data_IF_115943541606
#
_entry.id   IF_115943541606
#
_cell.length_a   1.000
_cell.length_b   1.000
_cell.length_c   1.000
_cell.angle_alpha   90.00
_cell.angle_beta   90.00
_cell.angle_gamma   90.00
#
_symmetry.space_group_name_H-M   'P 1'
#
loop_
_entity.id
_entity.type
_entity.pdbx_description
1 polymer ?
#
# COMPACT_ATOMS: atom_id res chain seq x y z
N UNK A 1 4.74 -17.41 -27.72
CA UNK A 1 4.17 -17.65 -26.69
C UNK A 1 3.08 -16.34 -26.45
N UNK A 2 2.00 -16.60 -26.49
CA UNK A 2 1.26 -15.32 -25.97
C UNK A 2 1.13 -15.42 -24.43
N UNK A 3 1.93 -14.70 -23.73
CA UNK A 3 1.32 -14.81 -22.20
C UNK A 3 0.06 -14.28 -22.32
N UNK A 4 -1.02 -14.25 -21.53
CA UNK A 4 -2.67 -13.79 -21.02
C UNK A 4 -2.09 -12.47 -20.38
N UNK A 5 -2.82 -11.41 -20.89
CA UNK A 5 -2.32 -10.13 -20.75
C UNK A 5 -3.58 -9.75 -19.31
N UNK A 6 -2.15 -9.78 -18.00
CA UNK A 6 -3.14 -9.62 -17.06
C UNK A 6 -2.95 -8.09 -16.63
N UNK A 7 -3.96 -7.68 -15.56
CA UNK A 7 -3.97 -6.54 -14.58
C UNK A 7 -2.89 -6.64 -13.86
N UNK A 8 -2.10 -5.72 -13.44
CA UNK A 8 -1.12 -6.09 -12.41
C UNK A 8 -1.33 -4.46 -11.50
N UNK A 9 -1.10 -4.77 -10.05
CA UNK A 9 -1.19 -3.29 -9.48
C UNK A 9 -0.31 -3.75 -8.64
N UNK A 10 0.65 -2.33 -8.10
CA UNK A 10 1.58 -2.72 -7.68
C UNK A 10 1.49 -1.63 -6.24
N UNK A 11 1.45 -1.76 -5.36
CA UNK A 11 1.22 -0.88 -3.84
C UNK A 11 2.57 -1.01 -3.40
N UNK A 12 3.50 0.21 -2.64
CA UNK A 12 4.11 -0.01 -1.99
C UNK A 12 4.63 1.63 -1.54
N UNK A 13 5.28 1.68 -0.41
CA UNK A 13 5.36 2.96 0.50
C UNK A 13 6.34 4.09 -0.68
N UNK A 14 7.05 3.46 -1.44
CA UNK A 14 8.53 4.44 -2.18
C UNK A 14 8.51 3.77 -3.30
N UNK A 15 8.38 5.01 -4.85
CA UNK A 15 9.08 4.60 -6.04
C UNK A 15 9.98 5.40 -6.84
N UNK A 16 10.59 4.89 -6.97
CA UNK A 16 11.62 6.24 -8.24
C UNK A 16 10.66 6.70 -9.69
N UNK A 17 10.85 7.78 -9.70
CA UNK A 17 11.48 9.13 -9.08
C UNK A 17 10.57 9.84 -8.02
N UNK A 18 9.15 9.05 -7.97
CA UNK A 18 8.51 10.28 -6.85
C UNK A 18 8.80 10.25 -5.76
N UNK A 19 9.26 9.07 -4.72
CA UNK A 19 9.60 8.91 -3.76
C UNK A 19 10.23 7.61 -3.29
N UNK A 20 11.78 8.42 -2.82
CA UNK A 20 12.59 7.07 -2.98
C UNK A 20 13.44 7.69 -1.39
N UNK A 21 13.66 6.06 -0.28
CA UNK A 21 14.68 6.28 0.59
C UNK A 21 15.52 5.38 0.22
N UNK A 22 15.86 4.33 -0.69
CA UNK A 22 16.26 3.27 -0.55
C UNK A 22 16.51 2.23 -2.21
N UNK A 23 16.65 1.07 -1.88
CA UNK A 23 16.74 0.52 -3.22
C UNK A 23 14.81 0.04 -3.56
N UNK A 24 14.07 -0.34 -2.88
CA UNK A 24 12.94 -0.93 -2.49
C UNK A 24 12.44 0.61 -3.79
N UNK A 25 12.33 1.41 -3.85
CA UNK A 25 11.98 2.46 -4.70
C UNK A 25 12.54 2.14 -6.09
N UNK A 26 14.01 1.51 -6.65
CA UNK A 26 14.32 1.53 -7.73
C UNK A 26 13.61 0.64 -8.18
N UNK A 27 13.19 -0.49 -7.53
CA UNK A 27 12.70 -2.13 -8.12
C UNK A 27 11.23 -1.39 -8.73
N UNK A 28 10.71 -1.04 -7.56
CA UNK A 28 8.86 -0.45 -7.84
C UNK A 28 9.10 1.02 -9.21
N UNK A 29 9.92 1.28 -8.96
CA UNK A 29 10.29 2.25 -10.23
C UNK A 29 10.19 1.65 -11.25
N UNK A 30 11.45 0.32 -11.59
CA UNK A 30 11.56 0.17 -12.82
C UNK A 30 10.74 -1.30 -13.06
N UNK A 31 10.33 -2.34 -12.55
CA UNK A 31 9.54 -3.65 -12.66
C UNK A 31 7.94 -3.04 -13.05
N UNK A 32 7.24 -2.16 -12.88
CA UNK A 32 6.00 -1.98 -13.69
C UNK A 32 5.92 -1.67 -14.37
N UNK A 33 6.93 -0.72 -15.02
CA UNK A 33 6.96 -0.05 -16.59
C UNK A 33 7.63 -1.50 -17.20
N UNK A 34 8.80 -2.10 -17.03
CA UNK A 34 8.96 -3.20 -17.49
C UNK A 34 7.51 -4.29 -17.99
N UNK A 35 6.87 -4.57 -16.97
CA UNK A 35 6.01 -5.33 -16.97
C UNK A 35 4.53 -4.33 -18.11
N UNK A 36 4.46 -3.53 -18.02
CA UNK A 36 3.73 -2.76 -19.04
C UNK A 36 4.27 -2.72 -20.50
N UNK A 37 5.68 -2.73 -20.34
CA UNK A 37 6.23 -3.07 -22.06
C UNK A 37 6.25 -4.36 -22.48
N UNK A 38 5.52 -5.59 -21.51
CA UNK A 38 5.72 -6.73 -21.78
C UNK A 38 3.62 -6.76 -22.55
N UNK A 39 3.45 -5.56 -22.03
CA UNK A 39 1.97 -5.80 -22.71
C UNK A 39 0.71 -5.58 -21.54
N UNK A 40 1.43 -6.13 -20.72
CA UNK A 40 0.37 -5.84 -19.21
C UNK A 40 -0.29 -5.00 -19.12
N UNK A 41 -1.47 -4.75 -18.31
CA UNK A 41 -2.15 -3.56 -17.94
C UNK A 41 -1.40 -3.18 -16.26
N UNK A 42 -0.89 -2.05 -16.10
CA UNK A 42 0.06 -1.74 -14.89
C UNK A 42 -0.65 -0.87 -14.41
N UNK A 43 -0.66 -0.64 -12.80
CA UNK A 43 -0.65 0.53 -12.12
C UNK A 43 -0.03 0.85 -10.77
N UNK A 44 0.39 1.51 -10.68
CA UNK A 44 0.87 1.78 -9.25
C UNK A 44 0.45 2.96 -8.14
N UNK A 45 0.44 2.56 -7.04
CA UNK A 45 -0.51 2.88 -5.64
C UNK A 45 0.74 3.25 -4.91
N UNK A 46 1.10 5.09 -4.31
CA UNK A 46 1.76 5.14 -3.57
C UNK A 46 1.02 6.24 -2.44
N UNK A 47 1.33 6.26 -1.42
CA UNK A 47 1.29 7.05 -0.60
C UNK A 47 1.18 8.78 -1.30
N UNK A 48 0.42 10.10 -0.91
CA UNK A 48 1.23 11.11 -1.26
C UNK A 48 2.00 12.28 -0.81
N UNK A 49 3.14 11.24 -0.18
CA UNK A 49 4.61 11.99 0.35
C UNK A 49 4.77 13.16 -0.35
N UNK A 50 5.14 14.14 0.65
CA UNK A 50 5.75 15.26 0.44
C UNK A 50 6.81 15.16 -0.57
N UNK A 51 7.49 14.90 -0.74
CA UNK A 51 8.41 14.19 -1.54
C UNK A 51 8.50 14.16 -2.93
N UNK A 52 7.01 13.74 -3.30
CA UNK A 52 6.36 13.77 -4.43
C UNK A 52 6.09 14.94 -5.58
N UNK A 53 5.77 16.02 -4.40
CA UNK A 53 5.55 17.35 -5.12
C UNK A 53 6.91 18.13 -4.93
N UNK A 54 7.67 17.94 -3.68
CA UNK A 54 9.12 18.75 -3.99
C UNK A 54 9.87 17.78 -5.27
N UNK A 55 10.01 16.84 -6.00
CA UNK A 55 10.79 16.26 -6.84
C UNK A 55 9.94 16.64 -7.90
N UNK A 56 8.56 18.01 -7.86
CA UNK A 56 8.57 18.31 -9.49
C UNK A 56 7.04 17.86 -9.90
N UNK A 57 6.30 16.44 -9.09
CA UNK A 57 5.77 15.82 -10.07
C UNK A 57 3.91 16.54 -9.40
N UNK A 58 4.07 16.82 -10.53
CA UNK A 58 2.33 17.45 -10.10
C UNK A 58 0.81 16.05 -10.25
N UNK A 59 0.50 15.99 -9.76
CA UNK A 59 -0.96 15.22 -9.66
C UNK A 59 -2.07 15.31 -9.94
N UNK A 60 -3.11 15.18 -10.32
CA UNK A 60 -4.17 15.70 -11.09
C UNK A 60 -4.95 15.56 -9.66
N UNK A 61 -6.01 16.39 -9.21
CA UNK A 61 -6.97 15.84 -8.09
C UNK A 61 -8.03 15.35 -9.29
N UNK A 62 -8.29 13.76 -8.94
CA UNK A 62 -9.58 12.99 -9.90
C UNK A 62 -10.93 13.46 -9.13
N UNK A 63 -11.48 14.38 -8.63
CA UNK A 63 -12.50 14.68 -7.72
C UNK A 63 -12.93 13.20 -7.15
N UNK A 64 -12.16 12.25 -7.28
CA UNK A 64 -12.79 10.91 -6.36
C UNK A 64 -12.05 11.01 -4.82
N UNK A 65 -12.86 10.48 -3.60
CA UNK A 65 -12.78 10.60 -2.64
C UNK A 65 -12.49 8.77 -1.95
N UNK A 66 -11.41 8.22 -0.93
CA UNK A 66 -11.62 7.50 -0.42
C UNK A 66 -12.54 7.32 0.74
N UNK A 67 -13.30 6.64 1.41
CA UNK A 67 -13.84 6.90 2.54
C UNK A 67 -13.48 5.22 3.32
N UNK A 68 -12.27 5.56 4.41
CA UNK A 68 -11.53 4.29 5.12
C UNK A 68 -11.58 3.96 6.17
N UNK A 69 -12.53 3.74 6.58
CA UNK A 69 -12.47 2.88 8.32
C UNK A 69 -11.63 2.05 9.32
N UNK A 70 -10.93 3.17 10.01
CA UNK A 70 -10.20 2.57 10.92
C UNK A 70 -10.83 2.93 12.58
N UNK A 71 -10.86 2.01 13.35
CA UNK A 71 -11.48 1.59 14.45
C UNK A 71 -12.57 2.29 14.59
N UNK A 72 -12.73 3.77 15.46
CA UNK A 72 -14.20 4.54 15.37
C UNK A 72 -14.63 5.24 14.40
N UNK A 73 -13.40 5.72 13.83
CA UNK A 73 -13.05 7.01 12.86
C UNK A 73 -12.85 6.41 11.26
N UNK A 74 -13.60 7.44 10.30
CA UNK A 74 -13.60 6.95 8.93
C UNK A 74 -12.57 8.58 8.30
N UNK A 75 -11.80 8.45 7.75
CA UNK A 75 -10.67 8.84 7.66
C UNK A 75 -10.86 9.24 5.28
N UNK A 76 -10.87 10.55 5.49
CA UNK A 76 -11.33 11.20 3.89
C UNK A 76 -9.97 11.09 3.35
N UNK A 77 -9.75 10.31 2.36
CA UNK A 77 -8.26 10.79 1.35
C UNK A 77 -8.59 11.06 0.05
N UNK A 78 -8.40 12.12 -0.76
CA UNK A 78 -8.41 12.35 -2.14
C UNK A 78 -7.24 11.23 -2.95
N UNK A 79 -7.45 10.87 -4.26
CA UNK A 79 -6.89 10.11 -4.99
C UNK A 79 -6.52 11.22 -6.18
N UNK A 80 -4.81 11.13 -6.26
CA UNK A 80 -4.39 11.91 -7.54
C UNK A 80 -4.15 11.06 -8.21
N UNK A 81 -4.07 11.38 -9.64
CA UNK A 81 -3.56 10.41 -10.65
C UNK A 81 -2.19 10.99 -11.35
N UNK A 82 -1.22 10.67 -11.90
CA UNK A 82 -0.49 11.31 -13.13
C UNK A 82 -0.35 9.70 -13.52
N UNK A 83 0.31 10.42 -15.00
CA UNK A 83 0.77 9.27 -16.17
C UNK A 83 2.32 9.39 -16.22
N UNK A 84 3.25 8.32 -15.53
CA UNK A 84 4.82 8.36 -15.81
C UNK A 84 5.15 7.46 -16.87
N UNK A 85 6.00 8.01 -17.88
CA UNK A 85 6.37 6.96 -18.82
C UNK A 85 5.02 5.91 -19.52
N UNK A 86 3.85 6.16 -19.53
CA UNK A 86 3.18 5.33 -19.50
C UNK A 86 2.61 4.27 -18.46
N UNK A 87 3.45 4.59 -17.35
CA UNK A 87 2.60 4.21 -15.81
C UNK A 87 1.61 5.09 -15.34
N UNK A 88 0.17 4.10 -15.08
CA UNK A 88 -0.14 5.13 -14.27
C UNK A 88 -0.18 5.07 -13.07
N UNK A 89 0.00 6.14 -12.33
CA UNK A 89 0.42 6.70 -10.80
C UNK A 89 -1.15 6.57 -10.25
N UNK A 90 -1.19 6.43 -9.32
CA UNK A 90 -2.32 6.92 -8.45
C UNK A 90 -1.85 7.13 -7.22
N UNK A 91 -2.24 8.22 -6.44
CA UNK A 91 -1.35 8.92 -5.18
C UNK A 91 -2.58 8.87 -3.77
N UNK A 92 -2.59 8.48 -2.99
CA UNK A 92 -3.39 7.99 -1.92
C UNK A 92 -2.94 9.60 -1.30
N UNK A 93 -3.97 10.73 -1.03
CA UNK A 93 -3.58 12.12 -0.55
C UNK A 93 -4.53 12.28 0.41
N UNK A 94 -3.75 11.83 2.19
CA UNK A 94 -4.08 12.02 2.96
C UNK A 94 -2.79 13.13 3.62
N UNK A 95 -2.77 14.55 3.57
CA UNK A 95 -1.55 15.30 3.81
C UNK A 95 -1.08 14.88 5.42
N UNK A 96 -2.10 15.24 6.51
CA UNK A 96 -1.82 14.70 7.85
C UNK A 96 -1.26 13.44 8.21
N UNK A 97 -1.00 13.06 6.58
CA UNK A 97 -0.17 11.16 6.80
C UNK A 97 0.78 11.30 6.37
N UNK A 98 1.21 11.98 5.13
CA UNK A 98 2.08 11.95 4.04
C UNK A 98 2.69 13.44 3.87
N UNK A 99 2.14 14.71 4.43
CA UNK A 99 2.81 15.75 3.84
C UNK A 99 3.70 16.15 5.39
N UNK A 100 4.83 15.13 5.35
CA UNK A 100 5.80 15.20 6.26
C UNK A 100 7.11 15.23 5.53
N UNK A 101 8.29 15.95 6.68
CA UNK A 101 9.91 15.37 6.27
C UNK A 101 9.99 14.06 6.33
N UNK A 102 10.74 13.35 5.56
CA UNK A 102 10.96 12.06 5.69
C UNK A 102 9.75 10.86 5.51
N UNK A 103 9.47 9.88 4.89
CA UNK A 103 8.52 9.46 3.99
C UNK A 103 8.70 8.07 5.89
N UNK A 104 9.56 7.83 6.68
CA UNK A 104 9.35 6.85 7.60
C UNK A 104 9.47 7.62 9.10
N UNK A 105 10.52 8.62 9.08
CA UNK A 105 10.96 8.82 9.88
C UNK A 105 12.09 10.63 9.36
N UNK A 106 12.90 10.94 10.54
CA UNK A 106 13.60 12.21 10.09
C UNK A 106 15.04 11.68 11.13
N UNK A 107 15.75 11.86 10.79
CA UNK A 107 16.82 12.04 11.79
C UNK A 107 17.23 11.31 12.09
N UNK A 108 17.16 9.81 11.92
CA UNK A 108 17.01 8.54 12.38
C UNK A 108 15.90 7.95 13.19
N UNK A 109 15.08 9.07 13.85
CA UNK A 109 14.07 8.58 14.36
C UNK A 109 12.62 8.76 13.71
N UNK A 110 12.17 7.42 13.44
CA UNK A 110 10.80 6.71 13.12
C UNK A 110 9.42 8.07 13.66
N UNK A 111 8.94 7.74 12.53
CA UNK A 111 7.53 8.75 13.19
C UNK A 111 6.37 8.03 13.91
N UNK A 112 6.17 8.28 15.36
CA UNK A 112 5.60 7.24 16.33
C UNK A 112 4.01 7.18 15.69
N UNK A 113 3.52 7.47 14.51
CA UNK A 113 2.10 7.24 14.67
C UNK A 113 2.51 6.28 12.92
N UNK A 114 4.01 5.61 12.52
CA UNK A 114 4.01 4.50 11.06
C UNK A 114 3.16 3.57 11.21
N UNK A 115 2.96 3.03 12.12
CA UNK A 115 1.55 1.90 11.98
C UNK A 115 0.08 2.29 11.68
N UNK A 116 0.06 3.58 11.98
CA UNK A 116 -1.25 4.18 11.65
C UNK A 116 -1.48 4.46 10.66
N UNK A 117 -0.42 5.25 9.69
CA UNK A 117 -0.48 5.79 8.57
C UNK A 117 0.29 4.80 7.95
N UNK A 118 0.16 3.63 7.47
CA UNK A 118 0.99 2.49 7.03
C UNK A 118 -0.28 1.44 6.77
N UNK A 119 -0.90 1.36 8.03
CA UNK A 119 -2.39 0.75 9.19
C UNK A 119 -3.31 1.90 7.76
N UNK A 120 -3.38 2.38 7.62
CA UNK A 120 -4.46 3.50 6.75
C UNK A 120 -4.00 3.35 5.19
N UNK A 121 -2.82 3.51 4.91
CA UNK A 121 -2.45 3.10 3.55
C UNK A 121 -3.01 1.71 2.91
N UNK A 122 -2.56 0.57 3.68
CA UNK A 122 -3.16 -0.85 3.35
C UNK A 122 -5.36 -0.75 3.11
N UNK A 123 -5.71 -0.20 3.81
CA UNK A 123 -7.01 -0.41 3.61
C UNK A 123 -7.04 0.60 2.43
N UNK A 124 -6.61 2.14 2.48
CA UNK A 124 -6.85 2.59 1.31
C UNK A 124 -6.43 1.98 -0.13
N UNK A 125 -5.71 1.17 -0.37
CA UNK A 125 -5.23 0.34 -1.25
C UNK A 125 -6.43 -0.33 -1.38
N UNK A 126 -6.90 -1.19 -0.88
CA UNK A 126 -8.22 -1.70 -1.72
C UNK A 126 -9.62 -0.82 -1.97
N UNK A 127 -9.43 -0.15 -0.90
CA UNK A 127 -10.99 0.90 -1.13
C UNK A 127 -10.23 1.92 -2.65
N UNK A 128 -9.30 2.44 -2.93
CA UNK A 128 -8.96 2.80 -3.96
C UNK A 128 -9.30 2.25 -5.06
N UNK A 129 -8.97 0.83 -5.41
CA UNK A 129 -9.38 -0.09 -5.90
C UNK A 129 -10.85 -0.41 -6.71
N UNK A 130 -11.77 -0.33 -5.26
CA UNK A 130 -13.16 -0.34 -5.56
C UNK A 130 -13.29 1.02 -6.31
N UNK A 131 -13.29 1.90 -6.06
CA UNK A 131 -13.20 3.22 -5.90
C UNK A 131 -13.16 3.52 -8.00
N UNK A 132 -12.27 3.35 -8.07
CA UNK A 132 -11.51 3.18 -9.77
C UNK A 132 -11.75 2.11 -10.54
N UNK A 133 -13.09 1.24 -9.81
CA UNK A 133 -13.20 0.27 -10.39
C UNK A 133 -11.82 -1.03 -11.13
N UNK A 134 -11.24 -0.56 -10.82
CA UNK A 134 -9.37 -1.51 -11.01
C UNK A 134 -9.54 -2.92 -10.64
N UNK A 135 -9.85 -4.02 -10.51
CA UNK A 135 -10.34 -5.19 -10.51
C UNK A 135 -8.74 -6.01 -11.13
N UNK A 136 -7.06 -6.18 -9.98
CA UNK A 136 -6.36 -6.70 -10.06
C UNK A 136 -6.54 -8.28 -10.35
N UNK A 137 -5.88 -8.72 -11.47
CA UNK A 137 -5.29 -10.28 -11.35
C UNK A 137 -4.50 -10.34 -9.95
N UNK A 138 -3.13 -9.52 -10.19
CA UNK A 138 -2.48 -9.79 -9.30
C UNK A 138 -2.22 -8.23 -8.28
N UNK A 139 -2.54 -8.13 -7.34
CA UNK A 139 -2.45 -6.98 -6.38
C UNK A 139 -0.62 -7.37 -6.04
N UNK A 140 1.01 -6.73 -5.94
CA UNK A 140 1.75 -6.81 -6.39
C UNK A 140 2.22 -5.94 -4.68
N UNK A 141 2.60 -6.39 -3.51
CA UNK A 141 2.84 -5.58 -2.50
C UNK A 141 4.24 -5.35 -2.19
N UNK A 142 4.77 -4.60 -1.86
CA UNK A 142 6.13 -4.39 -1.28
C UNK A 142 6.54 -3.85 0.35
N UNK A 143 7.19 -5.18 1.10
CA UNK A 143 7.52 -4.88 2.31
C UNK A 143 6.17 -4.68 3.44
N UNK A 144 6.56 -4.40 4.51
CA UNK A 144 6.02 -4.37 5.90
C UNK A 144 4.98 -3.10 5.25
N UNK A 145 4.86 -1.94 5.01
CA UNK A 145 4.10 -0.86 4.68
C UNK A 145 3.04 -1.29 3.73
N UNK A 146 2.53 -2.18 3.13
CA UNK A 146 1.82 -3.03 2.30
C UNK A 146 1.76 -4.55 2.88
N UNK A 147 2.41 -4.79 4.25
CA UNK A 147 2.25 -5.79 4.87
C UNK A 147 0.37 -6.68 5.28
N UNK A 148 -0.17 -5.81 5.52
CA UNK A 148 -1.76 -5.89 6.04
C UNK A 148 -2.09 -6.48 4.74
N UNK A 149 -2.03 -5.68 3.84
CA UNK A 149 -3.11 -5.92 2.20
C UNK A 149 -3.57 -7.26 2.18
N UNK A 150 -2.51 -8.56 2.18
CA UNK A 150 -2.83 -9.85 1.94
C UNK A 150 -4.23 -10.06 2.72
N UNK A 151 -4.29 -9.79 4.36
CA UNK A 151 -5.10 -10.04 5.55
C UNK A 151 -6.24 -9.69 5.35
N UNK A 152 -6.32 -7.86 4.77
CA UNK A 152 -7.89 -7.43 4.10
C UNK A 152 -8.20 -8.03 3.24
N UNK A 153 -7.53 -8.25 2.01
CA UNK A 153 -7.76 -8.56 1.24
C UNK A 153 -8.86 -9.99 1.12
N UNK A 154 -7.91 -11.04 1.84
CA UNK A 154 -8.53 -12.30 1.95
C UNK A 154 -9.58 -12.31 2.37
N UNK A 155 -10.08 -11.19 3.97
CA UNK A 155 -11.19 -10.67 4.30
C UNK A 155 -12.35 -10.41 3.61
N UNK A 156 -11.95 -9.69 2.99
CA UNK A 156 -13.20 -8.83 1.57
C UNK A 156 -13.35 -9.86 0.44
N UNK A 157 -12.60 -11.06 0.13
CA UNK A 157 -13.10 -11.92 -0.93
C UNK A 157 -13.78 -12.70 -0.42
N UNK A 158 -14.16 -12.82 0.88
CA UNK A 158 -14.89 -13.92 1.57
C UNK A 158 -16.65 -13.03 1.93
N UNK A 159 -16.27 -11.46 1.82
CA UNK A 159 -17.34 -11.04 2.04
C UNK A 159 -18.21 -10.35 0.44
N UNK A 160 -17.46 -10.01 -0.61
CA UNK A 160 -17.72 -9.32 -1.53
C UNK A 160 -17.24 -10.50 -3.06
N UNK A 161 -17.68 -10.02 -4.18
CA UNK A 161 -17.24 -10.69 -5.30
C UNK A 161 -16.22 -9.79 -5.99
N UNK A 162 -15.91 -8.57 -5.75
CA UNK A 162 -14.92 -7.80 -6.53
C UNK A 162 -13.43 -8.31 -6.13
N UNK A 163 -13.40 -8.94 -5.41
CA UNK A 163 -12.03 -9.46 -5.59
C UNK A 163 -11.64 -10.67 -5.57
N UNK A 164 -12.38 -11.72 -5.97
CA UNK A 164 -13.16 -13.14 -6.08
C UNK A 164 -11.28 -13.64 -6.84
N UNK A 165 -11.19 -13.04 -7.73
CA UNK A 165 -10.11 -13.29 -8.78
C UNK A 165 -8.88 -13.15 -7.98
N UNK A 166 -8.76 -11.86 -7.71
CA UNK A 166 -7.13 -10.98 -7.24
C UNK A 166 -6.25 -12.22 -6.51
N UNK A 167 -5.45 -12.29 -6.81
CA UNK A 167 -4.34 -13.05 -6.27
C UNK A 167 -3.51 -12.16 -5.66
N UNK A 168 -2.79 -12.18 -4.46
CA UNK A 168 -1.81 -10.97 -3.47
C UNK A 168 -0.28 -11.66 -4.00
N UNK A 169 0.69 -10.79 -4.25
CA UNK A 169 2.30 -11.26 -4.10
C UNK A 169 2.96 -10.40 -3.28
N UNK A 170 3.38 -10.72 -2.33
CA UNK A 170 4.34 -9.98 -1.15
C UNK A 170 5.78 -10.20 -1.85
N UNK A 171 6.41 -8.72 -1.90
CA UNK A 171 7.84 -8.93 -2.08
C UNK A 171 8.44 -8.46 -0.74
N UNK A 172 10.04 -9.57 -0.22
CA UNK A 172 10.23 -8.38 0.66
C UNK A 172 11.39 -8.51 0.33
N UNK A 173 11.93 -6.84 0.35
CA UNK A 173 13.22 -6.62 -0.02
C UNK A 173 14.12 -6.59 1.31
N UNK A 174 13.80 -6.19 2.59
CA UNK A 174 14.29 -6.26 3.33
C UNK A 174 13.80 -6.90 5.04
N UNK A 175 14.27 -8.49 5.56
CA UNK A 175 13.85 -9.03 6.35
C UNK A 175 13.64 -8.26 7.97
N UNK A 176 14.69 -7.06 8.00
CA UNK A 176 15.26 -6.79 9.28
C UNK A 176 14.19 -5.55 9.48
N UNK A 177 13.28 -4.94 8.78
CA UNK A 177 11.90 -4.28 8.30
C UNK A 177 10.77 -5.15 8.82
N UNK A 178 10.24 -5.36 9.90
CA UNK A 178 9.20 -5.98 10.39
C UNK A 178 7.69 -5.42 10.27
N UNK A 179 8.17 -4.06 10.42
CA UNK A 179 6.64 -3.17 11.07
C UNK A 179 6.24 -3.78 12.58
N UNK A 180 6.85 -3.79 13.52
CA UNK A 180 6.55 -3.70 15.04
C UNK A 180 5.96 -2.91 15.53
N UNK A 181 4.73 -3.10 15.84
CA UNK A 181 3.91 -1.98 16.57
C UNK A 181 3.02 -2.37 17.62
N UNK A 182 2.40 -1.54 18.20
CA UNK A 182 1.57 -2.09 19.32
C UNK A 182 0.22 -2.36 19.48
N UNK A 183 -0.21 -3.20 20.28
CA UNK A 183 -1.30 -4.31 19.92
C UNK A 183 -2.60 -3.33 19.71
N UNK A 184 -2.62 -2.36 20.35
CA UNK A 184 -3.14 -1.45 20.70
C UNK A 184 -4.21 -1.29 19.08
N UNK A 185 -2.88 -1.20 18.10
CA UNK A 185 -3.31 -0.90 16.71
C UNK A 185 -4.21 -1.94 16.24
N UNK A 186 -3.88 -2.70 16.71
CA UNK A 186 -5.58 -3.93 15.96
C UNK A 186 -7.13 -3.59 16.26
N UNK A 187 -7.16 -2.66 17.11
CA UNK A 187 -8.14 -2.78 17.56
C UNK A 187 -8.23 -1.11 16.27
N UNK A 188 -7.35 -0.11 16.35
CA UNK A 188 -7.31 1.28 15.57
C UNK A 188 -7.73 1.14 14.50
N UNK A 189 -7.05 0.14 14.14
CA UNK A 189 -6.96 -0.55 12.30
C UNK A 189 -8.23 -1.59 12.31
N UNK A 190 -9.02 -1.75 12.78
CA UNK A 190 -9.98 -2.45 12.60
C UNK A 190 -9.59 -4.17 12.00
N UNK A 191 -8.38 -4.70 12.74
CA UNK A 191 -7.99 -5.82 12.30
C UNK A 191 -8.66 -7.09 13.29
N UNK A 192 -8.71 -8.09 12.51
CA UNK A 192 -9.51 -9.28 13.39
C UNK A 192 -9.08 -9.60 14.73
N UNK A 193 -9.35 -9.37 15.42
CA UNK A 193 -8.59 -9.95 16.67
C UNK A 193 -8.38 -11.18 17.13
N UNK A 194 -9.25 -11.89 16.80
CA UNK A 194 -8.90 -13.43 16.82
C UNK A 194 -8.02 -14.18 16.06
N UNK A 195 -7.37 -13.62 14.70
CA UNK A 195 -5.74 -13.11 14.30
C UNK A 195 -4.74 -12.94 15.12
N UNK A 196 -5.06 -11.79 15.80
CA UNK A 196 -3.86 -11.57 17.06
C UNK A 196 -3.29 -12.38 18.10
N UNK A 197 -2.60 -13.67 17.05
CA UNK A 197 -2.33 -14.88 18.32
C UNK A 197 -0.38 -15.29 17.25
N UNK A 198 0.14 -15.94 18.18
CA UNK A 198 1.38 -16.41 17.66
C UNK A 198 1.31 -17.22 16.28
N UNK A 199 0.08 -17.84 16.07
CA UNK A 199 -0.04 -18.30 14.76
C UNK A 199 -0.31 -17.47 13.54
N UNK A 200 -1.12 -16.25 14.28
CA UNK A 200 -1.65 -15.42 13.45
C UNK A 200 -0.50 -13.98 12.95
N UNK A 201 -0.76 -12.60 13.09
CA UNK A 201 0.14 -11.68 12.63
C UNK A 201 0.41 -11.20 14.16
N UNK A 202 0.41 -11.61 15.41
CA UNK A 202 1.31 -11.59 16.43
C UNK A 202 3.07 -11.88 16.38
N UNK A 203 3.60 -11.04 16.97
CA UNK A 203 5.33 -11.49 17.14
C UNK A 203 5.80 -10.74 18.30
N UNK A 204 6.37 -11.85 19.27
CA UNK A 204 6.86 -10.86 20.55
C UNK A 204 5.98 -10.13 21.06
N UNK A 205 4.39 -10.16 21.54
CA UNK A 205 4.02 -9.05 22.14
C UNK A 205 3.26 -8.20 20.80
N UNK A 206 4.29 -8.04 20.02
CA UNK A 206 3.67 -7.02 18.91
C UNK A 206 2.78 -7.66 17.76
N UNK A 207 2.16 -6.22 17.41
CA UNK A 207 1.83 -6.60 15.68
C UNK A 207 2.50 -6.61 14.56
N UNK A 208 2.60 -7.46 13.80
CA UNK A 208 3.99 -7.56 13.07
C UNK A 208 2.47 -7.03 11.45
N UNK A 209 3.10 -5.99 10.63
CA UNK A 209 2.76 -5.58 9.70
C UNK A 209 3.07 -6.97 8.68
N UNK A 210 4.44 -7.18 8.58
CA UNK A 210 5.30 -7.85 7.43
C UNK A 210 4.72 -9.42 7.67
N UNK A 211 4.65 -9.92 9.29
CA UNK A 211 3.87 -11.35 9.50
C UNK A 211 2.56 -11.58 8.88
N UNK A 212 1.92 -10.78 8.77
CA UNK A 212 0.49 -10.77 8.34
C UNK A 212 0.18 -10.66 6.90
N UNK A 213 1.32 -10.43 6.18
CA UNK A 213 1.54 -10.46 4.55
C UNK A 213 1.67 -11.84 4.36
N UNK A 214 2.52 -12.37 5.38
CA UNK A 214 3.19 -14.35 4.79
C UNK A 214 2.21 -14.96 5.45
N UNK A 215 1.03 -14.63 5.67
CA UNK A 215 0.48 -15.72 6.37
C UNK A 215 -0.45 -16.81 5.24
#
# INVERSE_FOLDING_TARGET
>A
MNSEKLTVVFAASEAAPFAKTGGLADVVGALPRALARLGHRVALLLPCHRMVRERGFSAADTGLRLQVPLGDRTLRAALRHLEYQGLDVWLIDLPEFFDRDGLYGLDGIDHADNGERYGFFCHAVLQALRVLNLRPDILHLHDWQTGLVPLLLDRDKNRDSFFARTGSLLTIHNLAYQGLFSPELVEGLHLPSELFSIDGFEYWGKLSFLKAGVQ
#
